data_IF_891238745389
#
_entry.id   IF_891238745389
#
_cell.length_a   1.000
_cell.length_b   1.000
_cell.length_c   1.000
_cell.angle_alpha   90.00
_cell.angle_beta   90.00
_cell.angle_gamma   90.00
#
_symmetry.space_group_name_H-M   'P 1'
#
loop_
_entity.id
_entity.type
_entity.pdbx_description
1 polymer ?
#
# COMPACT_ATOMS: atom_id res chain seq x y z
N UNK A 1 -36.86 -23.32 -80.59
CA UNK A 1 -35.75 -23.23 -79.52
C UNK A 1 -35.77 -21.99 -78.39
N UNK A 2 -35.93 -22.80 -77.23
CA UNK A 2 -36.80 -21.93 -76.47
C UNK A 2 -35.74 -21.57 -75.23
N UNK A 3 -35.86 -20.37 -74.79
CA UNK A 3 -35.38 -19.36 -73.30
C UNK A 3 -35.53 -18.35 -72.72
N UNK A 4 -37.05 -18.28 -71.89
CA UNK A 4 -36.88 -18.52 -70.56
C UNK A 4 -36.69 -17.44 -70.23
N UNK A 5 -37.89 -17.07 -69.36
CA UNK A 5 -37.99 -15.90 -68.46
C UNK A 5 -36.97 -15.93 -67.13
N UNK A 6 -36.15 -14.95 -66.89
CA UNK A 6 -36.09 -14.78 -64.83
C UNK A 6 -36.39 -13.28 -64.44
N UNK A 7 -37.61 -13.42 -63.62
CA UNK A 7 -37.92 -12.15 -63.03
C UNK A 7 -36.53 -12.24 -61.69
N UNK A 8 -35.50 -10.96 -61.95
CA UNK A 8 -35.11 -10.82 -60.79
C UNK A 8 -35.54 -9.57 -59.99
N UNK A 9 -36.31 -10.35 -58.45
CA UNK A 9 -36.83 -9.26 -57.91
C UNK A 9 -35.89 -9.20 -57.18
N UNK A 10 -35.78 -7.40 -56.49
CA UNK A 10 -34.36 -6.82 -55.56
C UNK A 10 -34.65 -7.09 -54.29
N UNK A 11 -33.38 -7.70 -53.63
CA UNK A 11 -33.59 -7.80 -52.07
C UNK A 11 -32.69 -6.64 -51.76
N UNK A 12 -33.22 -5.35 -51.25
CA UNK A 12 -32.45 -4.34 -50.91
C UNK A 12 -31.77 -4.94 -48.99
N UNK A 13 -30.81 -4.89 -48.56
CA UNK A 13 -30.23 -5.25 -47.50
C UNK A 13 -30.60 -4.71 -46.72
N UNK A 14 -31.64 -4.27 -45.63
CA UNK A 14 -31.88 -3.18 -44.30
C UNK A 14 -30.59 -3.44 -43.69
N UNK A 15 -29.66 -2.89 -43.47
CA UNK A 15 -28.32 -3.13 -42.37
C UNK A 15 -28.83 -2.45 -41.19
N UNK A 16 -29.17 -2.85 -39.73
CA UNK A 16 -29.52 -2.31 -38.78
C UNK A 16 -28.19 -1.96 -38.33
N UNK A 17 -27.50 -0.74 -38.32
CA UNK A 17 -26.64 -0.20 -37.71
C UNK A 17 -27.16 0.23 -36.08
N UNK A 18 -26.67 -0.39 -35.38
CA UNK A 18 -26.63 -0.72 -33.92
C UNK A 18 -25.71 0.02 -33.55
N UNK A 19 -26.14 1.32 -33.16
CA UNK A 19 -24.94 1.66 -32.37
C UNK A 19 -25.22 1.51 -30.95
N UNK A 20 -24.38 0.68 -30.50
CA UNK A 20 -24.32 0.62 -28.96
C UNK A 20 -23.54 2.08 -28.54
N UNK A 21 -24.38 2.35 -27.85
CA UNK A 21 -24.14 3.65 -26.76
C UNK A 21 -22.76 3.06 -25.72
N UNK A 22 -21.69 3.46 -26.14
CA UNK A 22 -20.54 3.55 -25.24
C UNK A 22 -20.90 4.17 -23.68
N UNK A 23 -20.94 3.37 -22.53
CA UNK A 23 -21.08 3.96 -21.79
C UNK A 23 -19.59 4.18 -21.20
N UNK A 24 -19.52 5.26 -21.22
CA UNK A 24 -17.78 6.23 -20.28
C UNK A 24 -17.60 4.96 -19.57
N UNK A 25 -16.66 4.23 -19.08
CA UNK A 25 -16.33 3.42 -18.60
C UNK A 25 -15.66 4.17 -16.95
N UNK A 26 -16.56 4.54 -16.29
CA UNK A 26 -15.82 5.31 -14.91
C UNK A 26 -14.32 4.60 -14.72
N UNK A 27 -13.57 5.79 -14.92
CA UNK A 27 -12.09 5.91 -14.84
C UNK A 27 -11.58 5.30 -13.36
N UNK A 28 -11.48 3.94 -13.21
CA UNK A 28 -10.83 3.50 -12.17
C UNK A 28 -10.01 4.34 -11.47
N UNK A 29 -9.98 4.67 -10.46
CA UNK A 29 -8.58 5.10 -9.91
C UNK A 29 -7.74 4.27 -10.28
N UNK A 30 -6.32 3.89 -10.58
CA UNK A 30 -5.52 3.67 -10.50
C UNK A 30 -5.17 2.40 -9.07
N UNK A 31 -5.73 1.62 -8.92
CA UNK A 31 -5.43 0.51 -7.29
C UNK A 31 -3.96 0.89 -6.92
N UNK A 32 -3.47 1.39 -5.88
CA UNK A 32 -2.34 1.72 -5.33
C UNK A 32 -1.63 -0.02 -5.23
N UNK A 33 -0.48 0.07 -6.06
CA UNK A 33 0.06 -0.83 -5.75
C UNK A 33 1.38 -0.99 -4.24
N UNK A 34 1.27 -1.31 -3.22
CA UNK A 34 2.13 -1.60 -2.29
C UNK A 34 3.65 -2.31 -2.81
N UNK A 35 3.15 -3.81 -3.51
CA UNK A 35 4.16 -4.89 -3.39
C UNK A 35 4.99 -4.12 -3.68
N UNK A 36 6.79 -4.63 -3.31
CA UNK A 36 8.38 -4.22 -3.55
C UNK A 36 8.67 -4.05 -2.10
N UNK A 37 10.07 -3.50 -2.22
CA UNK A 37 10.62 -3.00 -0.57
C UNK A 37 10.66 -1.80 -1.18
N UNK A 38 10.38 -1.10 0.26
CA UNK A 38 10.51 0.56 0.75
C UNK A 38 11.22 0.69 2.11
N UNK A 39 12.17 1.88 1.35
CA UNK A 39 13.14 1.92 2.72
C UNK A 39 12.66 3.47 3.30
N UNK A 40 12.30 3.38 4.47
CA UNK A 40 12.20 4.02 5.44
C UNK A 40 12.86 5.54 5.33
N UNK A 41 12.27 6.70 5.03
CA UNK A 41 13.27 8.05 4.77
C UNK A 41 13.14 8.43 5.91
N UNK A 42 11.99 8.82 6.43
CA UNK A 42 11.52 9.72 7.70
C UNK A 42 10.22 9.29 8.12
N UNK A 43 10.02 9.22 9.24
CA UNK A 43 8.86 9.05 11.11
C UNK A 43 8.96 9.97 11.86
N UNK A 44 7.54 10.71 11.79
CA UNK A 44 7.41 11.50 13.35
C UNK A 44 6.23 11.25 13.92
N UNK A 45 6.69 11.06 15.43
CA UNK A 45 5.40 10.64 16.14
C UNK A 45 4.59 12.02 16.64
N UNK A 46 3.43 12.30 16.77
CA UNK A 46 2.43 13.87 17.24
C UNK A 46 1.87 12.88 18.45
N UNK A 47 2.24 13.20 19.43
CA UNK A 47 1.52 12.88 20.84
C UNK A 47 1.16 14.19 22.00
N UNK A 48 -0.22 14.21 22.13
CA UNK A 48 -0.51 15.60 22.82
C UNK A 48 -0.56 16.99 21.91
N UNK A 49 -0.39 17.09 21.29
CA UNK A 49 0.52 18.22 20.21
C UNK A 49 1.22 18.17 19.76
N UNK A 50 2.51 17.52 20.96
CA UNK A 50 3.91 17.82 20.14
C UNK A 50 4.63 17.10 19.62
N UNK A 51 5.44 17.46 18.38
CA UNK A 51 6.05 16.66 17.41
C UNK A 51 7.02 16.18 17.70
N UNK A 52 7.49 15.01 17.70
CA UNK A 52 9.13 14.37 17.53
C UNK A 52 9.29 13.48 16.46
N UNK A 53 10.42 13.96 16.11
CA UNK A 53 11.03 13.33 14.74
C UNK A 53 11.92 12.04 15.27
N UNK A 54 11.02 10.92 14.64
CA UNK A 54 11.83 9.18 14.75
C UNK A 54 12.85 8.88 13.97
N UNK A 55 12.59 9.28 12.90
CA UNK A 55 13.89 8.82 11.99
C UNK A 55 13.76 10.01 11.31
N UNK A 56 15.25 10.19 10.29
CA UNK A 56 16.43 9.41 10.62
C UNK A 56 17.18 9.20 11.80
N UNK A 57 17.70 7.89 12.28
CA UNK A 57 18.59 7.91 14.03
C UNK A 57 20.10 7.45 13.22
N UNK A 58 21.21 8.41 13.26
CA UNK A 58 22.63 7.98 12.75
C UNK A 58 22.89 6.20 12.98
N UNK A 59 22.69 5.74 12.22
CA UNK A 59 23.70 4.32 11.91
C UNK A 59 22.66 3.11 11.96
N UNK A 60 21.42 3.73 11.64
CA UNK A 60 20.01 2.48 11.45
C UNK A 60 19.85 2.77 9.94
N UNK A 61 19.28 1.65 9.77
CA UNK A 61 17.95 1.32 8.78
C UNK A 61 16.56 1.07 9.07
N UNK A 62 15.96 0.94 7.95
CA UNK A 62 14.42 0.47 8.21
C UNK A 62 14.09 0.21 6.56
N UNK A 63 13.41 -1.07 6.61
CA UNK A 63 12.98 -1.56 5.22
C UNK A 63 11.34 -2.12 5.56
N UNK A 64 10.70 -1.91 5.05
CA UNK A 64 9.16 -2.47 4.76
C UNK A 64 8.90 -2.98 3.44
N UNK A 65 8.31 -4.17 3.51
CA UNK A 65 8.09 -5.55 2.36
C UNK A 65 6.62 -5.63 2.35
N UNK A 66 6.03 -5.47 0.96
CA UNK A 66 4.80 -6.07 0.62
C UNK A 66 5.05 -7.00 -0.31
N UNK A 67 3.71 -8.13 0.15
CA UNK A 67 4.01 -9.44 -1.11
C UNK A 67 2.91 -9.77 -1.67
N UNK A 68 1.28 -8.36 -1.52
CA UNK A 68 0.15 -9.04 -1.90
C UNK A 68 -0.92 -8.62 -1.21
N UNK A 69 -0.91 -9.86 0.18
CA UNK A 69 -1.16 -9.50 1.10
C UNK A 69 -0.74 -9.99 2.78
N UNK A 70 0.61 -9.57 2.86
CA UNK A 70 1.46 -9.77 4.03
C UNK A 70 2.56 -8.18 3.90
N UNK A 71 2.61 -8.14 5.41
CA UNK A 71 3.94 -7.14 5.27
C UNK A 71 4.79 -7.58 6.49
N UNK A 72 6.23 -7.04 5.99
CA UNK A 72 7.03 -7.19 7.30
C UNK A 72 7.68 -5.83 7.25
N UNK A 73 8.15 -5.66 8.60
CA UNK A 73 9.23 -4.33 8.65
C UNK A 73 10.65 -4.93 9.48
N UNK A 74 11.53 -4.29 9.20
CA UNK A 74 13.18 -4.69 9.77
C UNK A 74 14.02 -3.70 10.03
N UNK A 75 14.22 -3.21 11.11
CA UNK A 75 15.36 -2.37 11.01
C UNK A 75 16.52 -3.00 12.19
N UNK A 76 17.49 -2.70 11.99
CA UNK A 76 18.96 -2.83 12.63
C UNK A 76 19.77 -1.55 12.11
N UNK A 77 21.15 -1.73 13.09
CA UNK A 77 21.81 -1.25 12.69
C UNK A 77 22.77 -1.46 11.96
N UNK A 78 23.77 -0.53 11.54
CA UNK A 78 24.65 -0.10 9.89
C UNK A 78 25.81 -1.48 10.76
N UNK A 79 26.36 -1.30 11.95
CA UNK A 79 27.64 -1.57 12.45
C UNK A 79 27.12 -3.37 12.61
N UNK A 80 26.26 -3.89 12.40
CA UNK A 80 25.90 -5.22 12.65
C UNK A 80 25.89 -6.21 13.51
N UNK A 81 25.81 -4.61 14.93
CA UNK A 81 25.90 -5.18 16.58
C UNK A 81 27.29 -5.22 16.72
N UNK A 82 28.09 -5.01 16.01
CA UNK A 82 29.41 -4.87 16.76
C UNK A 82 29.67 -3.66 17.67
N UNK A 83 28.93 -2.24 17.34
CA UNK A 83 28.88 -1.37 18.38
C UNK A 83 27.98 -1.66 18.98
N UNK A 84 27.98 -2.48 20.39
CA UNK A 84 27.11 -3.25 21.78
C UNK A 84 26.59 -1.75 22.29
N UNK A 85 26.99 -0.24 22.25
CA UNK A 85 26.27 0.67 22.87
C UNK A 85 25.08 1.39 21.44
N UNK A 86 24.94 0.91 20.76
CA UNK A 86 23.66 1.52 19.63
C UNK A 86 23.22 0.07 19.20
N UNK A 87 24.05 -0.94 19.06
CA UNK A 87 23.12 -2.46 18.73
C UNK A 87 21.57 -2.83 19.04
N UNK A 88 21.43 -2.73 17.78
CA UNK A 88 19.80 -2.77 17.24
C UNK A 88 19.38 -3.55 16.36
N UNK A 89 18.53 -4.86 16.40
CA UNK A 89 17.83 -5.32 15.42
C UNK A 89 16.29 -5.56 16.02
N UNK A 90 15.44 -5.05 15.06
CA UNK A 90 13.75 -5.21 15.48
C UNK A 90 13.11 -5.77 14.48
N UNK A 91 12.09 -6.44 14.20
CA UNK A 91 11.32 -6.84 13.54
C UNK A 91 9.66 -6.96 13.92
N UNK A 92 8.72 -6.47 12.77
CA UNK A 92 7.20 -7.25 12.69
C UNK A 92 7.05 -7.89 11.88
N UNK A 93 6.11 -8.38 11.40
CA UNK A 93 5.14 -9.32 10.24
C UNK A 93 3.75 -9.37 10.60
N UNK A 94 2.58 -9.28 9.53
CA UNK A 94 1.46 -9.74 9.63
C UNK A 94 0.54 -9.40 8.51
N UNK A 95 -0.64 -9.57 8.42
CA UNK A 95 -1.36 -9.39 6.79
C UNK A 95 -1.43 -8.13 6.74
N UNK A 96 -2.23 -7.47 5.54
CA UNK A 96 -2.82 -6.50 5.68
C UNK A 96 -4.21 -6.67 4.80
N UNK A 97 -5.04 -5.75 4.69
CA UNK A 97 -6.05 -5.31 4.01
C UNK A 97 -5.71 -3.79 3.61
N UNK A 98 -5.76 -3.65 2.33
CA UNK A 98 -5.94 -2.32 1.40
C UNK A 98 -7.07 -1.88 0.68
N UNK A 99 -8.07 -0.79 0.79
CA UNK A 99 -9.39 -0.60 0.26
C UNK A 99 -9.10 1.22 -0.07
N UNK A 100 -8.27 0.97 -1.47
CA UNK A 100 -8.15 2.34 -1.54
C UNK A 100 -7.08 2.76 -1.01
N UNK A 101 -7.61 4.13 -0.40
CA UNK A 101 -6.23 4.64 0.57
C UNK A 101 -5.79 4.14 1.86
N UNK A 102 -7.14 3.35 2.55
CA UNK A 102 -7.37 2.56 3.39
C UNK A 102 -5.85 1.85 3.57
N UNK A 103 -5.32 1.11 4.79
CA UNK A 103 -4.94 0.34 5.19
C UNK A 103 -4.59 0.14 6.07
N UNK A 104 -5.07 -1.54 6.69
CA UNK A 104 -4.87 -2.03 7.78
C UNK A 104 -4.24 -3.13 8.08
N UNK A 105 -3.19 -2.84 8.75
CA UNK A 105 -2.24 -3.88 9.15
C UNK A 105 -3.01 -4.65 10.68
N UNK A 106 -2.63 -6.03 10.51
CA UNK A 106 -2.66 -7.05 11.89
C UNK A 106 -1.87 -7.76 11.66
N UNK A 107 -1.13 -7.17 13.48
CA UNK A 107 0.42 -7.62 13.15
C UNK A 107 0.57 -8.81 14.17
N UNK A 108 1.02 -9.30 13.47
CA UNK A 108 1.05 -11.28 14.29
C UNK A 108 2.37 -11.41 15.04
N UNK A 109 3.47 -10.97 14.30
CA UNK A 109 5.03 -11.22 14.63
C UNK A 109 5.62 -9.92 15.19
N UNK A 110 6.25 -9.69 16.59
CA UNK A 110 6.78 -8.42 16.92
C UNK A 110 7.89 -8.59 17.73
N UNK A 111 9.00 -7.99 17.19
CA UNK A 111 10.22 -8.62 18.46
C UNK A 111 10.05 -7.56 19.81
N UNK A 112 8.75 -6.89 20.04
CA UNK A 112 8.11 -6.22 21.08
C UNK A 112 6.92 -6.95 21.27
N UNK A 113 6.83 -7.90 21.58
CA UNK A 113 5.58 -8.83 21.66
C UNK A 113 4.76 -8.16 22.12
N UNK A 114 4.48 -7.41 23.05
CA UNK A 114 3.10 -6.64 23.41
C UNK A 114 2.66 -5.51 22.51
N UNK A 115 2.72 -5.94 21.65
CA UNK A 115 2.14 -5.39 19.97
C UNK A 115 1.35 -6.36 19.12
N UNK A 116 1.83 -7.74 19.74
CA UNK A 116 1.19 -8.74 18.75
C UNK A 116 -0.20 -8.85 18.86
N UNK A 117 -1.05 -8.74 17.89
CA UNK A 117 -2.43 -9.28 18.17
C UNK A 117 -3.07 -8.11 17.86
N UNK A 118 -2.44 -6.88 17.35
CA UNK A 118 -3.36 -5.46 16.88
C UNK A 118 -3.69 -5.21 16.31
N UNK A 119 -4.45 -4.19 15.47
CA UNK A 119 -4.67 -3.84 14.46
C UNK A 119 -4.11 -2.39 14.54
N UNK A 120 -4.02 -2.24 12.99
CA UNK A 120 -3.10 -0.42 13.06
C UNK A 120 -3.78 -0.04 11.57
N UNK A 121 -4.86 1.27 11.81
CA UNK A 121 -5.17 1.56 10.82
C UNK A 121 -4.29 3.06 10.23
N UNK A 122 -4.59 3.13 9.33
CA UNK A 122 -3.46 4.29 8.27
C UNK A 122 -4.06 4.58 7.23
N UNK A 123 -4.07 5.88 6.51
CA UNK A 123 -4.48 6.38 5.35
C UNK A 123 -2.87 5.68 4.40
N UNK A 124 -2.97 5.81 3.35
CA UNK A 124 -1.91 6.01 2.85
C UNK A 124 -1.84 6.84 1.78
N UNK A 125 -0.84 7.18 1.00
CA UNK A 125 -0.36 8.47 0.06
C UNK A 125 0.48 8.25 -0.70
N UNK A 126 0.61 7.66 -1.81
CA UNK A 126 1.63 7.03 -2.57
C UNK A 126 1.77 8.78 -4.22
N UNK A 127 2.87 8.85 -3.92
CA UNK A 127 3.24 9.81 -5.28
C UNK A 127 4.50 9.02 -5.99
N UNK A 128 4.77 8.94 -7.02
CA UNK A 128 5.39 8.49 -7.69
C UNK A 128 6.57 6.82 -7.00
N UNK A 129 7.40 6.92 -6.19
CA UNK A 129 8.27 6.35 -5.68
C UNK A 129 8.00 6.70 -4.37
N UNK A 130 6.91 7.43 -3.44
CA UNK A 130 6.88 7.90 -2.20
C UNK A 130 5.76 7.52 -1.37
N UNK A 131 5.81 6.40 -0.91
CA UNK A 131 5.10 6.20 -0.16
C UNK A 131 4.54 6.98 1.34
N UNK A 132 3.39 7.48 1.55
CA UNK A 132 3.54 7.89 3.07
C UNK A 132 2.45 7.37 3.57
N UNK A 133 2.24 6.67 4.86
CA UNK A 133 1.47 6.21 5.56
C UNK A 133 1.54 6.92 6.97
N UNK A 134 -0.23 7.52 7.39
CA UNK A 134 -0.56 7.91 8.62
C UNK A 134 -1.47 7.14 9.29
N UNK A 135 -1.21 7.30 11.10
CA UNK A 135 -2.43 6.40 11.05
C UNK A 135 -2.10 6.85 12.82
N UNK A 136 -3.35 6.40 13.71
CA UNK A 136 -3.02 6.38 15.35
C UNK A 136 -2.55 4.97 15.55
N UNK A 137 -1.70 4.47 16.30
CA UNK A 137 -1.37 3.83 17.30
C UNK A 137 -1.60 3.92 18.26
N UNK A 138 -2.71 3.15 18.81
CA UNK A 138 -3.37 3.22 19.71
C UNK A 138 -3.29 2.00 20.49
N UNK A 139 -2.50 1.53 21.89
CA UNK A 139 -2.73 0.36 22.89
C UNK A 139 -2.74 0.86 24.30
N UNK A 140 -3.92 0.07 24.90
CA UNK A 140 -4.48 0.83 26.07
C UNK A 140 -3.52 0.66 27.18
N UNK A 141 -3.28 -0.95 27.11
CA UNK A 141 -2.43 -1.42 28.13
C UNK A 141 -0.89 -1.33 28.51
N UNK A 142 -0.82 -0.53 27.26
CA UNK A 142 0.85 -0.18 26.88
C UNK A 142 0.71 1.39 27.20
N UNK A 143 -0.50 1.90 27.62
CA UNK A 143 -0.73 4.07 27.70
C UNK A 143 0.02 4.25 26.40
N UNK A 144 -0.57 3.87 25.05
CA UNK A 144 0.22 4.23 23.35
C UNK A 144 -1.21 5.10 23.28
N UNK A 145 -0.45 5.87 22.73
CA UNK A 145 -2.24 6.94 21.83
C UNK A 145 -1.25 8.15 21.66
N UNK A 146 -0.66 7.64 19.84
CA UNK A 146 0.28 8.85 19.22
C UNK A 146 -0.39 9.06 17.98
N UNK A 147 -0.65 9.90 16.67
CA UNK A 147 -0.20 9.88 15.82
C UNK A 147 1.13 9.53 15.11
N UNK A 148 1.37 8.51 14.02
CA UNK A 148 2.63 8.35 13.14
C UNK A 148 2.47 8.78 12.24
N UNK A 149 3.21 9.65 11.37
CA UNK A 149 3.30 9.91 9.80
C UNK A 149 4.64 9.46 9.56
N UNK A 150 4.92 8.49 8.15
CA UNK A 150 6.20 7.94 7.84
C UNK A 150 5.89 8.04 6.50
N UNK A 151 7.14 8.43 5.68
CA UNK A 151 7.30 8.45 4.60
C UNK A 151 8.30 7.92 4.25
N UNK A 152 8.50 6.47 3.45
CA UNK A 152 9.16 5.22 2.60
C UNK A 152 9.32 5.66 0.88
N UNK A 153 10.20 5.37 0.55
CA UNK A 153 11.29 5.24 -0.62
C UNK A 153 11.30 4.04 -1.19
N UNK A 154 10.12 3.76 -2.46
CA UNK A 154 10.55 2.88 -3.10
C UNK A 154 12.19 1.94 -3.32
N UNK A 155 12.65 0.99 -3.13
CA UNK A 155 14.04 0.40 -3.57
C UNK A 155 13.31 -0.53 -5.14
N UNK A 156 14.47 -0.03 -5.66
CA UNK A 156 14.51 -1.13 -7.42
C UNK A 156 15.62 -1.63 -7.64
#
# INVERSE_FOLDING_TARGET
MNLRLFSAIGIMALTFAACGDKTPAASATPALSLTGTWKLAYSKMIKNGDTTSTFPVAGREMIKLFNGSHFAFFQHDLSKGTDTSNAVYSSGAGTYVLSGDKYEEHLQYCSYRGWEDKHFSFTLTLHNDTLIQRGIEKIDSLQINHEIIEAYIRLR
#
